data_IF_224784930209
#
_entry.id   IF_224784930209
#
_cell.length_a   1.000
_cell.length_b   1.000
_cell.length_c   1.000
_cell.angle_alpha   90.00
_cell.angle_beta   90.00
_cell.angle_gamma   90.00
#
_symmetry.space_group_name_H-M   'P 1'
#
loop_
_entity.id
_entity.type
_entity.pdbx_description
1 polymer ?
#
# COMPACT_ATOMS: atom_id res chain seq x y z
N UNK A 1 3.42 -21.70 -1.57
CA UNK A 1 2.92 -19.98 -2.54
C UNK A 1 2.97 -19.21 -1.60
N UNK A 2 3.98 -18.42 -1.68
CA UNK A 2 3.20 -17.23 -0.28
C UNK A 2 3.13 -15.99 -1.26
N UNK A 3 1.82 -15.38 -0.55
CA UNK A 3 1.03 -13.99 -1.37
C UNK A 3 1.34 -12.61 -0.14
N UNK A 4 2.07 -11.68 -0.85
CA UNK A 4 1.48 -10.48 0.02
C UNK A 4 0.96 -9.76 -1.10
N UNK A 5 -0.01 -9.38 0.10
CA UNK A 5 -1.31 -8.38 -0.46
C UNK A 5 -0.87 -7.02 0.30
N UNK A 6 -0.44 -6.12 -0.56
CA UNK A 6 -0.13 -4.61 -0.45
C UNK A 6 -1.55 -3.36 -0.41
N UNK A 7 -1.67 -2.91 1.15
CA UNK A 7 -3.04 -2.25 0.84
C UNK A 7 -2.77 -0.79 2.09
N UNK A 8 -3.66 0.34 1.68
CA UNK A 8 -3.02 1.45 2.41
C UNK A 8 -3.09 1.16 3.57
N UNK A 9 -4.42 0.55 4.57
CA UNK A 9 -5.45 0.84 5.97
C UNK A 9 -5.47 -0.92 6.41
N UNK A 10 -4.84 -1.28 7.13
CA UNK A 10 -5.40 -2.41 8.06
C UNK A 10 -7.05 -2.72 7.97
N UNK A 11 -7.87 -2.16 8.79
CA UNK A 11 -9.22 -2.07 8.64
C UNK A 11 -10.28 -0.94 7.97
N UNK A 12 -9.50 0.14 7.75
CA UNK A 12 -10.25 1.50 7.49
C UNK A 12 -10.97 1.07 5.70
N UNK A 13 -12.13 1.38 5.54
CA UNK A 13 -12.69 0.94 4.23
C UNK A 13 -12.81 0.11 3.33
N UNK A 14 -13.95 -0.01 2.81
CA UNK A 14 -14.05 -1.71 1.74
C UNK A 14 -12.71 -2.09 1.12
N UNK A 15 -12.00 -1.34 0.79
CA UNK A 15 -11.14 -2.18 0.36
C UNK A 15 -9.86 -2.94 1.40
N UNK A 16 -10.03 -2.07 2.88
CA UNK A 16 -8.82 -3.25 3.82
C UNK A 16 -10.15 -4.29 4.28
N UNK A 17 -11.55 -4.31 4.25
CA UNK A 17 -12.07 -5.52 4.12
C UNK A 17 -11.97 -6.62 3.45
N UNK A 18 -12.18 -6.12 2.20
CA UNK A 18 -12.14 -7.34 0.93
C UNK A 18 -10.76 -7.98 0.94
N UNK A 19 -9.22 -7.03 1.73
CA UNK A 19 -8.60 -7.34 1.69
C UNK A 19 -7.91 -8.26 2.65
N UNK A 20 -8.62 -8.21 3.61
CA UNK A 20 -8.47 -8.58 5.15
C UNK A 20 -9.36 -10.26 4.56
N UNK A 21 -10.41 -10.34 3.71
CA UNK A 21 -11.48 -11.97 3.49
C UNK A 21 -10.36 -11.93 2.78
N UNK A 22 -9.92 -11.58 1.30
CA UNK A 22 -8.91 -12.24 0.50
C UNK A 22 -8.01 -13.31 1.39
N UNK A 23 -7.34 -12.31 2.62
CA UNK A 23 -6.09 -12.49 3.07
C UNK A 23 -6.55 -14.33 4.02
N UNK A 24 -7.55 -13.58 4.87
CA UNK A 24 -8.18 -15.07 5.58
C UNK A 24 -8.74 -16.08 4.62
N UNK A 25 -9.02 -16.25 3.47
CA UNK A 25 -9.19 -16.79 2.26
C UNK A 25 -8.23 -17.84 2.06
N UNK A 26 -7.56 -17.39 1.53
CA UNK A 26 -6.01 -17.75 1.27
C UNK A 26 -5.19 -18.36 2.34
N UNK A 27 -5.35 -18.15 3.27
CA UNK A 27 -4.46 -18.97 4.32
C UNK A 27 -5.40 -20.26 4.70
N UNK A 28 -7.10 -20.02 4.98
CA UNK A 28 -7.79 -21.10 5.25
C UNK A 28 -7.51 -22.22 3.60
N UNK A 29 -7.00 -21.72 2.96
CA UNK A 29 -6.98 -22.83 1.48
C UNK A 29 -5.51 -22.87 1.54
N UNK A 30 -4.51 -23.17 2.44
CA UNK A 30 -3.47 -23.81 2.68
C UNK A 30 -2.27 -22.94 1.94
N UNK A 31 -2.37 -21.39 1.19
CA UNK A 31 -1.38 -20.42 1.00
C UNK A 31 -1.04 -19.28 1.90
N UNK A 32 0.27 -19.27 1.92
CA UNK A 32 0.72 -18.14 3.23
C UNK A 32 0.34 -16.90 2.83
N UNK A 33 -0.67 -16.58 3.66
CA UNK A 33 -0.60 -14.92 2.66
C UNK A 33 -0.54 -14.24 3.90
N UNK A 34 -0.30 -12.80 3.87
CA UNK A 34 0.37 -11.71 4.44
C UNK A 34 0.00 -10.15 3.86
N UNK A 35 -0.18 -9.75 4.68
CA UNK A 35 -0.78 -8.38 4.61
C UNK A 35 0.47 -7.34 4.99
N UNK A 36 0.54 -6.13 3.64
CA UNK A 36 1.86 -4.94 4.28
C UNK A 36 0.64 -4.10 3.81
N UNK A 37 0.37 -3.47 5.44
CA UNK A 37 0.18 -1.62 5.15
C UNK A 37 0.97 -0.47 5.38
N UNK A 38 0.44 0.60 5.28
CA UNK A 38 0.93 1.68 5.92
C UNK A 38 0.31 1.96 7.11
N UNK A 39 -0.84 2.19 7.30
CA UNK A 39 -2.00 1.70 8.82
C UNK A 39 -2.22 0.65 9.39
N UNK A 40 -0.63 0.55 10.03
CA UNK A 40 -1.60 -0.87 10.91
C UNK A 40 -2.42 -0.59 11.88
N UNK A 41 -3.77 -1.43 12.44
CA UNK A 41 -4.65 -0.76 13.46
C UNK A 41 -4.25 -1.97 14.11
N UNK A 42 -4.29 -3.66 14.09
CA UNK A 42 -3.99 -4.40 15.03
C UNK A 42 -2.85 -4.79 15.19
N UNK A 43 -2.66 -5.95 16.25
CA UNK A 43 -1.78 -6.81 16.58
C UNK A 43 -0.77 -7.80 15.48
N UNK A 44 -1.86 -7.87 14.90
CA UNK A 44 -2.01 -9.26 14.20
C UNK A 44 -0.50 -9.51 13.84
N UNK A 45 -0.03 -11.05 13.70
CA UNK A 45 1.03 -11.27 12.71
C UNK A 45 1.55 -11.39 11.54
N UNK A 46 -0.04 -11.47 10.74
CA UNK A 46 -0.28 -11.93 9.10
C UNK A 46 -0.05 -10.21 8.82
N UNK A 47 -0.71 -9.35 9.33
CA UNK A 47 0.00 -8.00 8.72
C UNK A 47 1.27 -7.30 9.27
N UNK A 48 1.95 -6.56 8.34
CA UNK A 48 2.95 -5.92 8.52
C UNK A 48 2.95 -4.74 8.33
N UNK A 49 3.66 -3.87 9.41
CA UNK A 49 3.25 -2.54 8.95
C UNK A 49 4.36 -2.02 8.34
N UNK A 50 4.33 -0.99 7.24
CA UNK A 50 5.19 -0.47 6.78
C UNK A 50 6.10 0.52 7.96
N UNK A 51 7.92 0.69 7.50
CA UNK A 51 8.81 1.37 8.43
C UNK A 51 7.77 2.43 8.72
N UNK A 52 7.73 3.20 9.92
CA UNK A 52 7.15 4.57 10.34
C UNK A 52 8.66 5.55 9.77
N UNK A 53 8.57 5.99 8.68
CA UNK A 53 9.45 7.03 8.31
C UNK A 53 9.11 7.83 8.26
N UNK A 54 9.62 9.35 8.87
CA UNK A 54 9.08 10.45 9.23
C UNK A 54 9.04 11.32 7.61
N UNK A 55 9.61 10.46 6.40
CA UNK A 55 9.17 10.86 5.33
C UNK A 55 7.81 10.55 4.73
N UNK A 56 7.50 9.31 5.49
CA UNK A 56 5.97 9.12 4.81
C UNK A 56 5.11 9.74 5.09
N UNK A 57 4.62 10.30 6.14
CA UNK A 57 3.68 11.63 6.32
C UNK A 57 3.93 12.55 4.97
N UNK A 58 5.26 12.78 4.96
CA UNK A 58 5.59 13.90 3.39
C UNK A 58 5.70 13.19 2.39
N UNK A 59 5.01 12.39 1.99
CA UNK A 59 4.59 11.61 0.37
C UNK A 59 2.99 12.22 0.54
N UNK A 60 2.39 11.72 1.43
CA UNK A 60 0.97 12.05 1.72
C UNK A 60 0.78 13.35 1.22
N UNK A 61 1.28 14.29 1.99
CA UNK A 61 1.38 15.98 2.43
C UNK A 61 2.30 16.49 0.93
N UNK A 62 3.09 16.01 0.20
CA UNK A 62 3.66 16.28 -0.85
C UNK A 62 2.77 16.60 -1.83
N UNK A 63 1.86 15.10 -2.19
CA UNK A 63 1.27 14.69 -3.37
C UNK A 63 -0.19 15.48 -3.51
N UNK A 64 -0.64 15.76 -1.81
CA UNK A 64 -1.97 16.87 -1.76
C UNK A 64 -1.42 18.53 -1.81
N UNK A 65 -0.13 18.78 -1.71
CA UNK A 65 0.12 19.97 -1.83
C UNK A 65 0.65 20.33 -3.63
N UNK A 66 0.96 19.38 -4.10
CA UNK A 66 0.67 19.10 -5.72
C UNK A 66 -0.70 19.29 -6.33
N UNK A 67 -1.27 18.44 -5.91
CA UNK A 67 -2.52 18.28 -6.44
C UNK A 67 -2.99 20.10 -6.20
N UNK A 68 -3.30 20.33 -5.18
CA UNK A 68 -3.98 21.74 -4.48
C UNK A 68 -3.72 22.59 -5.73
N UNK A 69 -1.86 22.63 -5.75
CA UNK A 69 -1.47 23.97 -6.53
C UNK A 69 -1.97 23.97 -8.19
N UNK A 70 -1.91 22.32 -8.58
CA UNK A 70 -2.17 22.22 -10.16
C UNK A 70 -3.88 22.51 -10.80
N UNK A 71 -4.93 22.34 -9.19
CA UNK A 71 -6.14 22.91 -8.63
C UNK A 71 -6.49 24.09 -8.79
N UNK A 72 -5.11 24.88 -9.06
CA UNK A 72 -5.56 26.62 -8.93
C UNK A 72 -5.88 26.95 -7.16
N UNK A 73 -5.32 26.34 -6.50
CA UNK A 73 -5.88 26.18 -4.68
C UNK A 73 -7.30 26.11 -4.71
N UNK A 74 -8.00 25.34 -5.29
CA UNK A 74 -9.11 24.78 -4.56
C UNK A 74 -9.30 23.61 -4.38
N UNK A 75 -9.89 23.48 -3.20
CA UNK A 75 -10.27 21.89 -2.29
C UNK A 75 -11.21 21.05 -2.50
N UNK A 76 -11.94 21.82 -3.81
CA UNK A 76 -13.22 20.55 -4.52
C UNK A 76 -11.88 19.18 -5.08
N UNK A 77 -12.26 17.89 -5.16
CA UNK A 77 -11.57 17.04 -5.24
C UNK A 77 -10.08 16.70 -4.98
N UNK A 78 -9.87 17.48 -3.72
CA UNK A 78 -8.13 16.88 -3.57
C UNK A 78 -8.20 16.07 -3.07
N UNK A 79 -9.07 15.05 -2.50
CA UNK A 79 -9.03 13.53 -2.30
C UNK A 79 -9.37 12.43 -3.43
N UNK A 80 -9.83 13.33 -4.62
CA UNK A 80 -10.66 11.99 -5.46
C UNK A 80 -9.46 11.89 -6.33
N UNK A 81 -8.39 12.37 -6.56
CA UNK A 81 -7.61 12.40 -7.37
C UNK A 81 -6.38 11.79 -6.44
N UNK A 82 -5.66 11.01 -7.25
CA UNK A 82 -3.96 10.02 -6.54
C UNK A 82 -3.35 10.89 -7.98
N UNK A 83 -1.92 11.08 -7.83
CA UNK A 83 -0.87 11.21 -8.65
C UNK A 83 -0.20 10.14 -8.90
N UNK A 84 0.37 9.56 -7.58
CA UNK A 84 1.46 8.44 -7.46
C UNK A 84 2.56 8.65 -7.92
N UNK A 85 3.22 9.98 -7.50
CA UNK A 85 4.36 10.87 -7.75
C UNK A 85 5.28 10.78 -6.43
N UNK A 86 4.52 10.10 -5.39
CA UNK A 86 5.45 10.02 -4.63
C UNK A 86 4.93 8.66 -3.80
N UNK A 87 5.97 7.65 -3.03
CA UNK A 87 5.58 6.55 -2.00
C UNK A 87 6.59 5.99 -1.71
N UNK A 88 6.27 5.12 -0.85
CA UNK A 88 7.36 3.83 -0.38
C UNK A 88 7.81 3.45 -1.62
N UNK A 89 8.82 2.43 -1.34
CA UNK A 89 10.13 1.38 -2.09
C UNK A 89 9.99 0.25 -0.96
N UNK A 90 8.75 -0.80 -1.57
CA UNK A 90 8.38 -1.81 -0.58
C UNK A 90 9.36 -2.93 -1.11
N UNK A 91 10.44 -2.94 -2.22
CA UNK A 91 11.35 -3.99 -3.14
C UNK A 91 12.58 -4.32 -1.71
N UNK A 92 12.83 -3.36 -1.06
CA UNK A 92 13.78 -3.82 0.31
C UNK A 92 13.53 -5.06 1.41
N UNK A 93 12.13 -4.41 1.64
CA UNK A 93 11.58 -5.56 2.66
C UNK A 93 11.64 -7.08 2.49
N UNK A 94 11.97 -7.11 4.34
CA UNK A 94 11.51 -8.94 3.65
C UNK A 94 10.57 -9.54 3.52
N UNK A 95 9.46 -8.83 3.57
CA UNK A 95 7.93 -9.53 3.63
C UNK A 95 7.96 -9.47 1.82
N UNK A 96 8.13 -8.47 0.70
CA UNK A 96 8.29 -8.28 -0.11
C UNK A 96 9.72 -9.69 -0.80
N UNK A 97 10.89 -9.56 -0.29
CA UNK A 97 11.23 -11.05 -0.67
C UNK A 97 10.97 -12.31 -0.68
N UNK A 98 10.30 -12.39 0.36
CA UNK A 98 9.96 -13.71 0.85
C UNK A 98 8.56 -13.76 0.00
N UNK A 99 7.89 -13.34 -0.87
CA UNK A 99 7.00 -13.27 -1.39
C UNK A 99 7.28 -13.85 -3.15
N UNK A 100 6.01 -14.77 -3.16
CA UNK A 100 6.17 -15.26 -4.83
C UNK A 100 5.32 -14.51 -5.31
N UNK A 101 4.62 -14.44 -4.97
CA UNK A 101 3.32 -13.40 -5.73
C UNK A 101 3.04 -11.92 -5.05
N UNK A 102 2.88 -11.12 -5.52
CA UNK A 102 2.72 -9.55 -4.89
C UNK A 102 1.02 -8.99 -5.65
N UNK A 103 0.22 -8.91 -4.55
CA UNK A 103 -1.42 -8.57 -4.63
C UNK A 103 -1.34 -7.13 -4.56
N UNK A 104 -1.29 -6.48 -5.50
CA UNK A 104 -1.74 -4.45 -4.83
C UNK A 104 -3.03 -4.52 -5.12
N UNK A 105 -3.74 -4.34 -3.65
CA UNK A 105 -5.11 -3.66 -3.72
C UNK A 105 -5.40 -2.80 -3.84
N UNK A 106 -5.31 -1.83 -2.72
CA UNK A 106 -5.77 -0.62 -2.71
C UNK A 106 -4.06 0.60 -2.12
N UNK A 107 -3.66 0.73 -3.36
CA UNK A 107 -2.09 1.70 -3.17
C UNK A 107 -1.83 2.85 -3.16
N UNK A 108 -2.94 3.87 -2.73
CA UNK A 108 -3.15 5.29 -3.31
C UNK A 108 -2.93 6.16 -1.57
N UNK A 109 -2.85 7.34 -2.22
CA UNK A 109 -2.70 8.20 -1.10
C UNK A 109 -0.97 8.34 -0.54
N UNK A 110 -0.44 8.01 -1.25
CA UNK A 110 1.31 8.48 -1.24
C UNK A 110 1.87 7.08 -0.38
N UNK A 111 0.91 5.94 -0.60
CA UNK A 111 1.55 4.52 -0.54
C UNK A 111 2.35 3.99 -1.48
N UNK A 112 2.39 4.01 -2.51
CA UNK A 112 3.05 3.61 -3.48
C UNK A 112 2.92 4.70 -4.83
N UNK A 113 4.50 4.67 -5.21
CA UNK A 113 4.47 5.57 -6.70
C UNK A 113 4.31 5.08 -7.95
N UNK A 114 4.68 5.72 -8.81
CA UNK A 114 4.53 5.03 -10.15
C UNK A 114 5.58 4.11 -10.36
N UNK A 115 6.65 5.09 -9.95
CA UNK A 115 8.20 4.58 -9.48
C UNK A 115 8.12 3.41 -9.02
N UNK A 116 7.72 2.98 -8.00
CA UNK A 116 8.02 1.57 -6.74
C UNK A 116 6.97 0.80 -7.39
N UNK A 117 5.51 0.62 -7.99
CA UNK A 117 5.56 0.01 -9.04
C UNK A 117 5.50 -0.65 -10.34
N UNK A 118 6.72 0.28 -11.17
CA UNK A 118 7.88 -0.14 -12.15
C UNK A 118 8.70 -1.25 -11.54
N UNK A 119 9.45 -0.65 -9.97
CA UNK A 119 10.17 -1.73 -9.82
C UNK A 119 9.85 -3.17 -9.15
N UNK A 120 8.31 -3.19 -8.63
CA UNK A 120 7.86 -4.00 -8.35
C UNK A 120 7.73 -5.32 -9.63
N UNK A 121 7.01 -4.51 -10.84
CA UNK A 121 7.05 -5.14 -12.04
C UNK A 121 8.53 -5.96 -12.79
N UNK A 122 9.54 -5.31 -12.14
CA UNK A 122 10.62 -5.22 -12.82
C UNK A 122 11.27 -6.51 -11.82
N UNK A 123 10.57 -7.45 -10.94
CA UNK A 123 11.07 -8.04 -10.14
C UNK A 123 11.05 -9.33 -10.07
N UNK A 124 9.87 -9.39 -11.09
CA UNK A 124 9.74 -10.78 -12.04
C UNK A 124 8.75 -11.21 -10.99
N UNK A 125 7.67 -10.97 -10.09
CA UNK A 125 7.08 -11.24 -8.77
C UNK A 125 5.46 -11.63 -9.24
#
# INVERSE_FOLDING_TARGET
>A
MRVLIVNTSEQTGGAAVAANRLMDALNNNGVKAKMLVRDKETESITVAQMPRSIFGQWHFLWERWCIFWHMRFSKLHLFDIDIANSGYDITGLPEFREADIIHLHWINQGMLSLGSIRKILKSGK
#
